data_IF_276229924687
#
_entry.id   IF_276229924687
#
_cell.length_a   1.000
_cell.length_b   1.000
_cell.length_c   1.000
_cell.angle_alpha   90.00
_cell.angle_beta   90.00
_cell.angle_gamma   90.00
#
_symmetry.space_group_name_H-M   'P 1'
#
loop_
_entity.id
_entity.type
_entity.pdbx_description
1 polymer ?
#
# COMPACT_ATOMS: atom_id res chain seq x y z
N UNK A 1 7.20 -11.73 3.70
CA UNK A 1 5.69 -11.88 2.94
C UNK A 1 5.29 -11.25 2.05
N UNK A 2 5.36 -9.81 2.07
CA UNK A 2 4.82 -8.60 1.60
C UNK A 2 5.87 -8.41 0.17
N UNK A 3 7.02 -8.53 0.59
CA UNK A 3 8.00 -8.43 -0.70
C UNK A 3 8.15 -9.82 -1.71
N UNK A 4 7.78 -10.83 -1.14
CA UNK A 4 7.53 -12.46 -1.59
C UNK A 4 6.60 -12.14 -2.46
N UNK A 5 5.37 -11.89 -1.70
CA UNK A 5 4.04 -11.67 -2.93
C UNK A 5 4.28 -10.39 -3.84
N UNK A 6 4.87 -9.80 -2.67
CA UNK A 6 4.98 -9.16 -4.76
C UNK A 6 6.10 -9.30 -5.80
N UNK A 7 6.90 -9.99 -5.47
CA UNK A 7 8.09 -10.77 -6.77
C UNK A 7 7.18 -11.50 -7.44
N UNK A 8 6.20 -12.42 -6.62
CA UNK A 8 5.39 -13.36 -7.25
C UNK A 8 4.45 -12.88 -8.36
N UNK A 9 4.05 -12.23 -7.71
CA UNK A 9 2.78 -10.90 -8.29
C UNK A 9 3.11 -10.45 -9.79
N UNK A 10 4.98 -9.84 -9.49
CA UNK A 10 5.02 -9.26 -10.84
C UNK A 10 5.37 -10.32 -12.22
N UNK A 11 5.55 -11.28 -11.41
CA UNK A 11 6.53 -12.31 -12.18
C UNK A 11 4.87 -13.44 -13.28
N UNK A 12 3.86 -12.73 -12.28
CA UNK A 12 2.39 -13.57 -12.84
C UNK A 12 1.15 -12.85 -12.52
N UNK A 13 1.50 -11.58 -13.27
CA UNK A 13 0.61 -10.36 -13.27
C UNK A 13 -0.91 -10.03 -14.21
N UNK A 14 -1.72 -11.32 -13.31
CA UNK A 14 -2.77 -11.76 -14.35
C UNK A 14 -4.37 -12.46 -13.09
N UNK A 15 -5.08 -12.44 -13.74
CA UNK A 15 -6.38 -12.55 -12.52
C UNK A 15 -6.24 -13.66 -12.20
N UNK A 16 -6.03 -14.83 -12.80
CA UNK A 16 -6.26 -16.44 -12.65
C UNK A 16 -5.13 -16.23 -11.33
N UNK A 17 -4.36 -16.46 -11.73
CA UNK A 17 -3.02 -16.30 -10.06
C UNK A 17 -3.44 -15.82 -9.20
N UNK A 18 -4.12 -14.10 -9.36
CA UNK A 18 -4.25 -13.61 -8.00
C UNK A 18 -5.32 -14.53 -7.41
N UNK A 19 -6.32 -14.82 -8.17
CA UNK A 19 -7.27 -15.48 -7.36
C UNK A 19 -7.12 -16.55 -6.83
N UNK A 20 -6.17 -17.50 -7.17
CA UNK A 20 -5.22 -18.68 -6.59
C UNK A 20 -4.66 -18.18 -5.72
N UNK A 21 -3.95 -17.03 -5.53
CA UNK A 21 -3.07 -17.06 -4.12
C UNK A 21 -3.77 -15.68 -3.40
N UNK A 22 -4.96 -15.93 -3.63
CA UNK A 22 -5.71 -14.62 -3.04
C UNK A 22 -5.54 -14.44 -0.82
N UNK A 23 -4.83 -15.74 -0.74
CA UNK A 23 -4.82 -15.97 0.55
C UNK A 23 -3.25 -15.13 0.77
N UNK A 24 -2.94 -15.40 0.10
CA UNK A 24 -1.09 -14.89 0.16
C UNK A 24 -1.52 -13.55 0.38
N UNK A 25 -2.13 -12.59 -0.59
CA UNK A 25 -2.40 -11.69 -0.95
C UNK A 25 -3.02 -10.89 0.74
N UNK A 26 -4.18 -11.42 0.99
CA UNK A 26 -4.69 -10.82 2.47
C UNK A 26 -3.73 -10.76 3.25
N UNK A 27 -2.87 -12.31 3.81
CA UNK A 27 -2.11 -12.03 4.48
C UNK A 27 -0.88 -11.17 4.01
N UNK A 28 -0.24 -10.29 3.02
CA UNK A 28 0.60 -9.77 2.89
C UNK A 28 -0.65 -8.35 3.12
N UNK A 29 -1.44 -8.34 2.98
CA UNK A 29 -1.73 -6.44 2.71
C UNK A 29 -2.48 -6.50 4.35
N UNK A 30 -2.54 -7.67 5.43
CA UNK A 30 -2.75 -7.21 6.63
C UNK A 30 -1.33 -7.20 7.48
N UNK A 31 -0.26 -7.52 6.75
CA UNK A 31 1.17 -7.46 7.06
C UNK A 31 1.20 -5.46 7.07
N UNK A 32 0.84 -5.32 5.83
CA UNK A 32 1.16 -4.09 5.42
C UNK A 32 0.40 -2.70 6.45
N UNK A 33 -0.66 -3.11 6.81
CA UNK A 33 -1.46 -2.57 7.44
C UNK A 33 -1.00 -2.56 8.74
N UNK A 34 -0.08 -3.55 9.35
CA UNK A 34 0.00 -3.58 10.64
C UNK A 34 1.28 -2.31 10.69
N UNK A 35 2.46 -2.62 9.67
CA UNK A 35 3.35 -1.82 9.42
C UNK A 35 3.01 -0.67 9.55
N UNK A 36 1.43 0.42 8.39
CA UNK A 36 1.20 1.75 8.19
C UNK A 36 0.84 1.89 10.29
N UNK A 37 -0.05 1.08 10.68
CA UNK A 37 -0.33 1.20 12.13
C UNK A 37 1.57 1.65 13.19
N UNK A 38 2.53 1.11 12.78
CA UNK A 38 3.32 1.35 13.27
C UNK A 38 4.06 2.33 13.07
N UNK A 39 3.68 2.96 11.71
CA UNK A 39 3.97 4.25 11.37
C UNK A 39 3.29 5.52 11.95
N UNK A 40 2.34 5.18 11.91
CA UNK A 40 1.04 6.27 12.47
C UNK A 40 1.34 6.67 13.54
N UNK A 41 1.70 5.63 14.62
CA UNK A 41 2.41 5.65 16.23
C UNK A 41 3.34 6.48 16.16
N UNK A 42 4.00 6.23 15.10
CA UNK A 42 5.69 7.14 15.61
C UNK A 42 5.23 8.65 15.22
N UNK A 43 4.55 8.77 13.97
CA UNK A 43 4.97 10.28 13.41
C UNK A 43 3.74 10.74 14.32
N UNK A 44 2.69 9.97 15.15
CA UNK A 44 1.47 10.81 16.14
C UNK A 44 2.08 11.43 17.36
N UNK A 45 3.81 10.77 17.76
CA UNK A 45 4.38 11.81 18.54
C UNK A 45 4.73 12.62 18.10
N UNK A 46 4.92 13.27 17.34
CA UNK A 46 5.43 14.77 16.81
C UNK A 46 4.18 15.67 15.97
N UNK A 47 3.42 14.59 15.46
CA UNK A 47 1.91 15.34 14.61
C UNK A 47 0.58 14.44 14.77
N UNK A 48 0.23 15.35 16.22
CA UNK A 48 -0.99 14.77 16.81
C UNK A 48 -2.52 14.96 16.03
N UNK A 49 -2.07 15.31 14.79
CA UNK A 49 -2.90 15.54 13.36
C UNK A 49 -4.06 14.21 12.67
N UNK A 50 -2.76 13.29 13.30
CA UNK A 50 -2.96 12.18 12.80
C UNK A 50 -3.45 10.60 13.81
N UNK A 51 -3.34 11.22 14.98
CA UNK A 51 -4.12 10.29 15.97
C UNK A 51 -5.29 9.50 15.95
N UNK A 52 -5.53 8.72 16.36
CA UNK A 52 -6.87 8.21 15.59
C UNK A 52 -6.88 7.40 14.27
N UNK A 53 -6.53 7.83 13.45
CA UNK A 53 -6.09 7.09 11.98
C UNK A 53 -6.10 5.58 12.21
N UNK A 54 -7.04 5.04 11.16
CA UNK A 54 -7.16 3.65 11.02
C UNK A 54 -6.41 3.45 9.75
N UNK A 55 -5.38 2.73 9.67
CA UNK A 55 -4.10 1.90 8.55
C UNK A 55 -4.87 1.37 7.39
N UNK A 56 -6.12 0.60 7.69
CA UNK A 56 -7.06 0.26 6.48
C UNK A 56 -7.58 1.67 5.48
N UNK A 57 -7.62 2.55 6.47
CA UNK A 57 -8.06 4.06 5.43
C UNK A 57 -7.22 4.84 4.48
N UNK A 58 -5.97 4.24 5.02
CA UNK A 58 -4.36 5.17 4.35
C UNK A 58 -4.44 4.34 3.33
N UNK A 59 -4.37 2.70 3.01
CA UNK A 59 -3.69 2.07 1.72
C UNK A 59 -4.72 2.35 0.70
N UNK A 60 -3.88 1.93 -0.53
CA UNK A 60 -4.70 2.23 -1.42
C UNK A 60 -4.86 0.72 -1.96
N UNK A 61 -5.66 0.66 -3.23
CA UNK A 61 -6.21 -0.91 -3.68
C UNK A 61 -4.91 -1.42 -4.86
N UNK A 62 -5.15 -2.80 -4.86
CA UNK A 62 -3.91 -3.34 -5.89
C UNK A 62 -4.07 -3.14 -7.13
N UNK A 63 -5.64 -3.00 -7.20
CA UNK A 63 -5.81 -2.82 -8.80
C UNK A 63 -5.75 -1.05 -9.56
N UNK A 64 -4.56 -1.38 -10.58
CA UNK A 64 -4.66 -0.56 -11.68
C UNK A 64 -5.77 -0.21 -12.31
N UNK A 65 -5.74 1.39 -12.61
CA UNK A 65 -6.25 2.02 -13.30
C UNK A 65 -5.96 1.76 -14.49
N UNK A 66 -5.92 0.75 -15.82
CA UNK A 66 -5.47 0.94 -17.16
C UNK A 66 -6.19 1.42 -18.30
N UNK A 67 -7.35 2.25 -18.26
CA UNK A 67 -7.78 2.73 -19.35
C UNK A 67 -7.04 3.13 -19.87
N UNK A 68 -6.32 4.07 -19.80
CA UNK A 68 -5.48 5.24 -20.28
C UNK A 68 -3.89 4.62 -20.48
N UNK A 69 -3.39 3.02 -20.03
CA UNK A 69 -2.42 2.85 -20.14
C UNK A 69 -2.24 1.71 -21.01
N UNK A 70 -0.63 1.62 -21.98
CA UNK A 70 -0.69 1.16 -22.87
C UNK A 70 -0.11 -0.45 -21.93
N UNK A 71 -0.05 -0.21 -20.75
CA UNK A 71 0.38 -1.37 -19.95
C UNK A 71 -0.77 -1.83 -19.62
N UNK A 72 -1.40 -3.21 -19.89
CA UNK A 72 -3.36 -3.59 -19.25
C UNK A 72 -2.82 -4.33 -18.08
N UNK A 73 -1.49 -4.71 -17.58
CA UNK A 73 -1.23 -5.88 -16.02
C UNK A 73 -2.36 -5.40 -14.96
N UNK A 74 -2.98 -6.05 -14.29
CA UNK A 74 -4.28 -5.82 -13.97
C UNK A 74 -3.91 -5.28 -12.17
N UNK A 75 -2.71 -5.29 -11.97
CA UNK A 75 -1.76 -5.17 -10.18
C UNK A 75 -1.42 -4.68 -10.44
N UNK A 76 -0.86 -3.11 -9.47
CA UNK A 76 -0.04 -3.12 -8.87
C UNK A 76 1.71 -4.12 -8.20
N UNK A 77 2.56 -3.78 -8.81
CA UNK A 77 3.67 -4.52 -7.99
C UNK A 77 4.20 -3.89 -6.47
N UNK A 78 3.56 -2.85 -6.06
CA UNK A 78 3.66 -2.29 -4.80
C UNK A 78 2.74 -2.01 -3.78
N UNK A 79 2.86 -1.92 -2.78
CA UNK A 79 1.76 -1.60 -1.66
C UNK A 79 1.67 -0.34 -1.66
N UNK A 80 0.68 0.43 -1.56
CA UNK A 80 0.69 2.11 -1.31
C UNK A 80 0.05 2.34 -0.29
N UNK A 81 0.24 3.48 0.49
CA UNK A 81 -0.38 4.26 1.95
C UNK A 81 -0.17 6.06 1.69
N UNK A 82 -1.70 6.48 1.96
CA UNK A 82 -1.02 7.79 2.08
C UNK A 82 -2.22 8.62 3.81
N UNK A 83 -0.85 8.74 4.33
CA UNK A 83 -1.63 8.70 6.08
C UNK A 83 -1.95 10.82 6.30
N UNK A 84 -3.04 10.81 6.15
CA UNK A 84 -3.51 11.91 6.39
C UNK A 84 -4.75 12.81 7.23
N UNK A 85 -4.41 13.72 7.70
CA UNK A 85 -5.90 13.82 8.84
C UNK A 85 -7.08 14.12 8.28
N UNK A 86 -7.65 14.40 6.70
CA UNK A 86 -8.44 14.32 6.05
C UNK A 86 -8.72 13.28 5.42
N UNK A 87 -7.91 12.62 5.19
CA UNK A 87 -8.38 11.35 4.59
C UNK A 87 -7.25 11.19 3.15
N UNK A 88 -7.51 10.38 2.29
CA UNK A 88 -6.31 10.16 1.03
C UNK A 88 -6.73 11.34 -0.04
N UNK A 89 -7.72 11.78 0.27
CA UNK A 89 -8.22 12.34 -1.16
C UNK A 89 -8.45 13.93 -0.90
N UNK A 90 -7.40 14.31 0.82
CA UNK A 90 -7.54 15.69 1.15
C UNK A 90 -6.49 16.56 -0.14
N UNK A 91 -6.63 17.53 0.40
CA UNK A 91 -5.49 18.77 -0.46
C UNK A 91 -4.26 18.66 0.82
N UNK A 92 -4.72 18.56 1.95
CA UNK A 92 -3.54 18.72 2.85
C UNK A 92 -2.28 17.74 2.92
N UNK A 93 -1.52 18.47 3.21
CA UNK A 93 0.00 17.60 3.41
C UNK A 93 -0.46 16.37 4.04
N UNK A 94 0.15 14.99 3.68
CA UNK A 94 0.32 14.04 4.11
C UNK A 94 1.29 12.90 4.14
N UNK A 95 1.42 12.33 4.89
CA UNK A 95 2.65 11.24 4.34
C UNK A 95 2.60 10.04 3.38
N UNK A 96 3.53 9.77 3.05
CA UNK A 96 3.11 8.74 1.44
C UNK A 96 4.15 7.54 1.94
N UNK A 97 3.95 6.15 2.02
CA UNK A 97 4.56 5.14 2.27
C UNK A 97 4.31 4.65 1.30
N UNK A 98 5.78 3.64 0.65
CA UNK A 98 5.55 2.57 -0.60
C UNK A 98 6.74 1.96 -0.43
N UNK A 99 5.81 0.73 -0.68
CA UNK A 99 6.70 -0.74 -0.63
C UNK A 99 6.81 -1.02 -1.77
N UNK A 100 7.66 -0.75 -2.76
CA UNK A 100 7.66 -1.63 -4.02
C UNK A 100 8.54 -2.76 -4.06
N UNK A 101 8.30 -3.96 -5.12
CA UNK A 101 8.74 -4.76 -5.31
C UNK A 101 10.14 -5.15 -5.58
N UNK A 102 10.87 -6.18 -4.41
CA UNK A 102 11.86 -6.25 -4.71
C UNK A 102 12.80 -5.50 -3.71
N UNK A 103 12.67 -4.57 -3.05
CA UNK A 103 13.22 -3.33 -2.50
C UNK A 103 12.67 -3.60 -1.02
N UNK A 104 14.06 -3.62 -0.72
CA UNK A 104 13.73 -3.32 1.19
C UNK A 104 13.68 -1.66 1.70
N UNK A 105 13.80 -0.79 0.73
CA UNK A 105 13.42 0.46 0.84
C UNK A 105 11.87 0.94 1.61
N UNK A 106 11.45 1.66 2.53
CA UNK A 106 10.22 2.69 2.70
C UNK A 106 10.81 4.15 2.38
N UNK A 107 9.61 4.50 1.49
CA UNK A 107 9.77 5.69 1.18
C UNK A 107 8.55 6.62 1.74
N UNK A 108 8.93 7.19 2.49
CA UNK A 108 7.87 8.31 3.45
C UNK A 108 8.16 9.92 2.71
N UNK A 109 7.31 10.02 2.80
CA UNK A 109 6.49 11.41 1.74
C UNK A 109 5.87 12.78 2.54
N UNK A 110 5.90 13.85 2.91
CA UNK A 110 5.33 14.93 2.70
C UNK A 110 5.01 16.02 2.80
#
# INVERSE_FOLDING_TARGET
VIFQFLKDLSANNNRDWFNEHRAEYETARVEFENFLATVIARISLFDESIRGIQPKDCTYRIYRDTRFSTDKTPYKIHFGGYINAKGKKSDHCGYYVHLPEGAYACRLTY
#
